data_IF_859682361535
#
_entry.id   IF_859682361535
#
_cell.length_a   1.000
_cell.length_b   1.000
_cell.length_c   1.000
_cell.angle_alpha   90.00
_cell.angle_beta   90.00
_cell.angle_gamma   90.00
#
_symmetry.space_group_name_H-M   'P 1'
#
loop_
_entity.id
_entity.type
_entity.pdbx_description
1 polymer ?
#
# COMPACT_ATOMS: atom_id res chain seq x y z
N UNK A 1 13.06 -14.55 0.40
CA UNK A 1 11.61 -13.96 1.44
C UNK A 1 10.65 -13.94 0.40
N UNK A 2 10.84 -12.83 -0.44
CA UNK A 2 9.23 -13.07 -1.32
C UNK A 2 8.51 -14.14 -1.33
N UNK A 3 8.87 -15.14 -2.44
CA UNK A 3 8.61 -16.59 -2.99
C UNK A 3 7.83 -17.06 -1.67
N UNK A 4 8.25 -17.17 -0.68
CA UNK A 4 7.53 -18.10 0.30
C UNK A 4 6.66 -17.47 1.00
N UNK A 5 6.96 -15.77 0.97
CA UNK A 5 5.66 -15.28 1.43
C UNK A 5 4.21 -15.80 0.39
N UNK A 6 4.59 -15.49 -1.02
CA UNK A 6 3.70 -15.81 -1.57
C UNK A 6 2.90 -17.20 -2.09
N UNK A 7 3.70 -17.48 -2.07
CA UNK A 7 3.39 -18.92 -1.88
C UNK A 7 2.66 -20.09 -0.91
N UNK A 8 2.91 -19.34 0.76
CA UNK A 8 2.46 -19.87 1.91
C UNK A 8 1.30 -18.89 2.06
N UNK A 9 1.02 -18.22 1.05
CA UNK A 9 0.03 -16.92 1.29
C UNK A 9 0.18 -16.15 3.03
N UNK A 10 1.25 -15.66 3.41
CA UNK A 10 1.79 -15.30 4.71
C UNK A 10 0.61 -13.91 5.32
N UNK A 11 0.94 -13.18 3.97
CA UNK A 11 -0.54 -11.83 4.08
C UNK A 11 -1.71 -12.40 4.46
N UNK A 12 -2.71 -13.36 3.48
CA UNK A 12 -3.99 -13.71 4.00
C UNK A 12 -3.98 -14.56 5.77
N UNK A 13 -3.35 -15.26 5.86
CA UNK A 13 -2.86 -16.20 6.92
C UNK A 13 -2.83 -14.94 8.13
N UNK A 14 -2.25 -13.85 8.35
CA UNK A 14 -2.12 -12.95 8.55
C UNK A 14 -3.54 -12.26 9.50
N UNK A 15 -4.16 -12.14 8.44
CA UNK A 15 -5.69 -11.36 8.33
C UNK A 15 -6.74 -12.46 8.82
N UNK A 16 -6.47 -13.95 8.89
CA UNK A 16 -7.35 -14.97 9.14
C UNK A 16 -7.35 -15.13 10.73
N UNK A 17 -5.91 -15.04 11.39
CA UNK A 17 -5.33 -15.13 12.65
C UNK A 17 -5.93 -13.76 13.32
N UNK A 18 -6.59 -12.93 12.96
CA UNK A 18 -7.08 -11.68 13.53
C UNK A 18 -8.37 -11.14 13.20
N UNK A 19 -9.25 -11.90 12.52
CA UNK A 19 -10.57 -12.32 12.42
C UNK A 19 -11.30 -12.31 14.02
N UNK A 20 -11.96 -11.19 13.74
CA UNK A 20 -12.64 -10.80 15.02
C UNK A 20 -12.00 -9.91 15.80
N UNK A 21 -11.13 -9.46 15.73
CA UNK A 21 -9.78 -8.13 16.33
C UNK A 21 -10.39 -7.29 16.56
N UNK A 22 -10.16 -6.24 17.13
CA UNK A 22 -10.33 -4.63 17.32
C UNK A 22 -9.34 -3.88 15.77
N UNK A 23 -10.30 -3.41 14.89
CA UNK A 23 -9.71 -3.09 13.73
C UNK A 23 -9.04 -2.08 13.74
N UNK A 24 -7.99 -2.20 13.02
CA UNK A 24 -6.83 -0.48 12.69
C UNK A 24 -7.15 -0.47 11.44
N UNK A 25 -7.56 0.84 11.00
CA UNK A 25 -7.37 1.73 9.20
C UNK A 25 -6.26 2.30 9.42
N UNK A 26 -5.78 2.71 8.22
CA UNK A 26 -5.36 3.46 7.99
C UNK A 26 -5.07 3.72 6.32
N UNK A 27 -5.21 5.34 6.09
CA UNK A 27 -5.38 5.50 4.69
C UNK A 27 -3.96 5.85 4.11
N UNK A 28 -4.10 5.07 2.98
CA UNK A 28 -2.71 5.22 1.78
C UNK A 28 -3.26 6.49 1.18
N UNK A 29 -2.59 7.74 1.22
CA UNK A 29 -2.29 8.50 -0.13
C UNK A 29 -2.18 7.91 -1.48
N UNK A 30 -2.97 8.00 -2.17
CA UNK A 30 -2.68 7.25 -3.44
C UNK A 30 -1.88 7.92 -3.98
N UNK A 31 -0.98 7.18 -4.56
CA UNK A 31 0.21 7.52 -6.02
C UNK A 31 -0.64 8.10 -7.17
N UNK A 32 -0.05 9.23 -7.66
CA UNK A 32 -0.22 9.62 -9.05
C UNK A 32 -0.08 8.54 -10.11
N UNK A 33 -0.33 7.82 -11.17
CA UNK A 33 -0.03 6.88 -12.02
C UNK A 33 0.62 7.02 -13.32
N UNK A 34 1.42 8.11 -12.66
CA UNK A 34 2.08 8.81 -14.25
C UNK A 34 3.59 8.58 -14.08
N UNK A 35 4.28 8.10 -13.27
CA UNK A 35 5.68 8.27 -13.57
C UNK A 35 6.36 6.70 -12.51
N UNK A 36 7.26 6.94 -12.65
CA UNK A 36 8.06 5.92 -11.85
C UNK A 36 8.42 6.12 -10.21
N UNK A 37 8.34 5.49 -9.63
CA UNK A 37 8.83 5.51 -7.63
C UNK A 37 9.91 6.58 -7.95
N UNK A 38 10.60 7.07 -7.42
CA UNK A 38 11.56 7.81 -6.71
C UNK A 38 11.94 7.46 -4.68
N UNK A 39 13.41 7.29 -4.14
CA UNK A 39 13.64 7.21 -2.94
C UNK A 39 12.68 7.65 -2.33
N UNK A 40 11.70 8.97 -2.62
CA UNK A 40 10.86 9.66 -1.33
C UNK A 40 9.62 8.64 -1.07
N UNK A 41 9.49 7.47 -2.04
CA UNK A 41 8.26 6.41 -2.18
C UNK A 41 8.21 5.83 -1.59
N UNK A 42 9.66 4.79 -1.40
CA UNK A 42 10.58 4.07 -1.10
C UNK A 42 10.17 4.46 0.79
N UNK A 43 10.60 5.13 0.93
CA UNK A 43 10.39 5.90 2.64
C UNK A 43 9.09 6.00 2.90
N UNK A 44 8.41 6.50 2.30
CA UNK A 44 6.85 7.05 2.47
C UNK A 44 6.17 5.13 2.59
N UNK A 45 6.61 4.64 2.06
CA UNK A 45 5.95 2.93 1.56
C UNK A 45 6.14 2.15 2.79
N UNK A 46 7.77 2.29 2.86
CA UNK A 46 8.73 1.43 4.84
C UNK A 46 7.70 2.04 5.46
N UNK A 47 7.63 3.35 5.99
CA UNK A 47 6.71 3.80 7.22
C UNK A 47 5.14 3.23 7.37
N UNK A 48 4.25 2.76 6.15
CA UNK A 48 2.84 2.86 5.95
C UNK A 48 3.00 0.94 5.92
N UNK A 49 4.29 0.36 5.72
CA UNK A 49 4.22 -1.10 6.01
C UNK A 49 4.47 -1.14 7.07
N UNK A 50 5.72 -1.04 8.26
CA UNK A 50 6.04 -0.95 8.93
C UNK A 50 4.85 -0.82 10.64
N UNK A 51 4.22 0.18 10.49
CA UNK A 51 3.30 0.33 11.45
C UNK A 51 2.14 -0.61 10.89
N UNK A 52 1.29 -0.91 10.26
CA UNK A 52 0.55 -1.90 10.63
C UNK A 52 0.87 -3.35 10.20
N UNK A 53 2.47 -3.49 10.47
CA UNK A 53 2.76 -4.88 10.90
C UNK A 53 3.01 -4.62 12.28
N UNK A 54 3.22 -4.13 12.85
CA UNK A 54 3.63 -3.81 14.53
C UNK A 54 2.21 -3.65 14.90
N UNK A 55 1.01 -2.96 14.16
CA UNK A 55 -0.41 -3.17 14.71
C UNK A 55 -0.75 -4.69 14.85
N UNK A 56 -0.58 -5.49 14.16
CA UNK A 56 -0.96 -6.86 13.38
C UNK A 56 -0.33 -7.60 14.79
N UNK A 57 0.66 -7.19 14.99
CA UNK A 57 1.64 -8.19 15.71
C UNK A 57 0.83 -8.11 17.15
N UNK A 58 0.68 -6.74 17.76
CA UNK A 58 -0.11 -6.21 19.17
C UNK A 58 -1.49 -6.57 19.08
N UNK A 59 -1.64 -7.22 18.02
CA UNK A 59 -3.04 -8.01 18.27
C UNK A 59 -4.44 -7.79 17.39
N UNK A 60 -4.28 -6.46 16.34
CA UNK A 60 -5.12 -6.03 15.92
C UNK A 60 -5.60 -6.51 14.18
N UNK A 61 -6.66 -6.57 14.03
CA UNK A 61 -6.90 -6.23 12.18
C UNK A 61 -6.40 -5.44 11.71
N UNK A 62 -5.33 -5.42 10.68
CA UNK A 62 -4.79 -4.37 9.57
C UNK A 62 -4.54 -5.03 8.21
N UNK A 63 -6.18 -4.49 7.69
CA UNK A 63 -6.15 -4.74 6.10
C UNK A 63 -5.78 -3.55 5.32
N UNK A 64 -4.92 -4.50 4.36
CA UNK A 64 -4.09 -2.78 3.78
C UNK A 64 -4.58 -2.98 2.22
N UNK A 65 -4.70 -1.36 2.02
CA UNK A 65 -5.42 -1.45 1.21
C UNK A 65 -4.74 -0.30 0.21
N UNK A 66 -4.08 -0.65 -1.31
CA UNK A 66 -3.91 0.44 -1.43
C UNK A 66 -4.69 1.23 -2.89
N UNK A 67 -4.51 2.42 -3.26
CA UNK A 67 -5.41 3.42 -4.43
C UNK A 67 -4.41 3.67 -5.36
N UNK A 68 -4.62 4.47 -6.65
CA UNK A 68 -4.45 4.93 -7.36
C UNK A 68 -4.92 6.56 -7.83
N UNK A 69 -4.14 7.70 -7.64
CA UNK A 69 -5.02 9.07 -8.32
C UNK A 69 -4.96 8.97 -10.08
N UNK A 70 -5.87 8.78 -10.48
CA UNK A 70 -5.98 8.49 -11.69
C UNK A 70 -6.61 9.53 -12.50
N UNK A 71 -6.86 11.27 -12.09
CA UNK A 71 -6.89 11.80 -12.61
C UNK A 71 -6.94 13.43 -12.49
N UNK A 72 -7.06 14.33 -13.09
CA UNK A 72 -6.39 16.11 -12.80
C UNK A 72 -5.07 16.29 -13.29
N UNK A 73 -4.86 17.19 -13.44
CA UNK A 73 -3.82 18.37 -13.96
C UNK A 73 -2.61 17.52 -14.08
N UNK A 74 -2.58 16.92 -12.99
CA UNK A 74 -1.20 16.08 -13.61
C UNK A 74 -0.56 14.57 -14.28
N UNK A 75 -2.19 13.91 -14.47
CA UNK A 75 -2.00 13.02 -15.69
C UNK A 75 -2.54 14.01 -16.91
N UNK A 76 -3.44 15.15 -17.15
CA UNK A 76 -3.20 15.39 -18.36
C UNK A 76 -2.30 16.43 -18.91
N UNK A 77 -1.41 17.02 -18.05
CA UNK A 77 -0.22 17.24 -18.26
C UNK A 77 0.88 16.49 -19.06
N UNK A 78 0.52 15.45 -18.35
CA UNK A 78 2.01 14.57 -18.86
C UNK A 78 1.45 13.92 -20.70
N UNK A 79 0.00 13.97 -20.60
CA UNK A 79 -0.48 13.31 -21.80
C UNK A 79 -0.44 14.16 -23.09
N UNK A 80 -0.43 15.43 -22.21
CA UNK A 80 -0.52 16.73 -23.26
C UNK A 80 1.23 17.00 -23.71
N UNK A 81 2.20 16.58 -23.25
CA UNK A 81 3.21 16.61 -23.30
C UNK A 81 3.67 15.18 -24.57
N UNK A 82 3.19 14.37 -24.28
CA UNK A 82 3.68 13.04 -25.25
C UNK A 82 2.60 13.18 -26.90
N UNK A 83 1.63 14.30 -26.61
CA UNK A 83 0.86 14.42 -28.12
C UNK A 83 1.09 15.72 -29.04
N UNK A 84 2.18 16.92 -27.94
CA UNK A 84 2.39 17.81 -28.42
C UNK A 84 1.55 19.30 -28.38
#
# INVERSE_FOLDING_TARGET
MSQFWREQSIYKKSLKQRHGAKRFVFFEGPPTANGMPHPGHCLTRTIKDLYPRYRTMRGELCERKAGWDTHGLPVEVEVCKELG
#
